data_IF_619472250857
#
_entry.id   IF_619472250857
#
_cell.length_a   1.000
_cell.length_b   1.000
_cell.length_c   1.000
_cell.angle_alpha   90.00
_cell.angle_beta   90.00
_cell.angle_gamma   90.00
#
_symmetry.space_group_name_H-M   'P 1'
#
loop_
_entity.id
_entity.type
_entity.pdbx_description
1 polymer ?
#
# COMPACT_ATOMS: atom_id res chain seq x y z
N UNK A 1 11.83 20.17 -18.45
CA UNK A 1 11.15 19.04 -17.50
C UNK A 1 9.82 19.14 -17.17
N UNK A 2 9.38 17.81 -17.28
CA UNK A 2 7.85 17.86 -17.15
C UNK A 2 7.35 18.55 -15.97
N UNK A 3 6.81 19.62 -15.88
CA UNK A 3 5.72 19.91 -14.58
C UNK A 3 5.64 19.42 -13.50
N UNK A 4 5.20 18.10 -13.58
CA UNK A 4 4.77 16.88 -13.12
C UNK A 4 5.99 16.86 -11.49
N UNK A 5 7.20 16.33 -12.22
CA UNK A 5 8.32 16.48 -11.49
C UNK A 5 8.54 17.59 -10.61
N UNK A 6 8.48 19.22 -11.28
CA UNK A 6 8.63 19.97 -10.17
C UNK A 6 7.70 20.11 -8.97
N UNK A 7 6.19 19.85 -9.03
CA UNK A 7 4.88 19.33 -8.17
C UNK A 7 5.49 18.56 -7.13
N UNK A 8 5.98 17.07 -7.87
CA UNK A 8 6.33 16.25 -6.83
C UNK A 8 7.46 16.79 -5.86
N UNK A 9 8.47 17.33 -6.28
CA UNK A 9 9.39 17.87 -5.64
C UNK A 9 8.90 19.14 -4.78
N UNK A 10 8.26 19.62 -4.96
CA UNK A 10 7.31 20.66 -4.17
C UNK A 10 6.88 20.14 -2.83
N UNK A 11 5.92 19.13 -3.41
CA UNK A 11 5.04 18.04 -2.16
C UNK A 11 6.09 17.29 -0.99
N UNK A 12 6.85 16.61 -1.83
CA UNK A 12 8.28 16.19 -0.87
C UNK A 12 8.67 16.73 0.23
N UNK A 13 9.21 18.53 -0.65
CA UNK A 13 9.86 19.38 0.47
C UNK A 13 9.11 19.80 1.45
N UNK A 14 7.38 20.25 0.84
CA UNK A 14 6.75 20.56 2.19
C UNK A 14 6.23 19.56 3.29
N UNK A 15 6.61 18.18 2.67
CA UNK A 15 6.59 17.10 4.04
C UNK A 15 7.62 16.66 4.82
N UNK A 16 9.00 17.15 3.82
CA UNK A 16 10.19 16.82 5.03
C UNK A 16 9.81 18.50 5.58
N UNK A 17 9.66 19.32 5.33
CA UNK A 17 9.36 20.46 5.85
C UNK A 17 8.42 20.48 7.55
N UNK A 18 7.36 19.74 7.24
CA UNK A 18 6.79 19.13 8.34
C UNK A 18 7.39 18.21 9.17
N UNK A 19 8.18 17.90 9.50
CA UNK A 19 9.23 17.06 9.91
C UNK A 19 8.83 15.38 9.68
N UNK A 20 8.36 14.65 8.73
CA UNK A 20 7.64 13.77 8.73
C UNK A 20 8.69 13.13 8.10
N UNK A 21 8.81 11.62 8.63
CA UNK A 21 10.06 10.52 8.67
C UNK A 21 9.63 9.54 8.58
N UNK A 22 10.28 8.73 7.56
CA UNK A 22 10.52 7.10 7.17
C UNK A 22 8.85 6.79 6.48
N UNK A 23 7.44 6.15 6.84
CA UNK A 23 6.63 5.73 6.85
C UNK A 23 5.74 6.90 6.26
N UNK A 24 5.27 7.84 7.60
CA UNK A 24 4.49 8.38 7.45
C UNK A 24 4.83 9.75 6.14
N UNK A 25 6.12 10.00 6.05
CA UNK A 25 6.67 11.11 4.95
C UNK A 25 5.83 10.35 3.42
N UNK A 26 5.98 9.06 3.04
CA UNK A 26 5.89 8.50 2.02
C UNK A 26 4.34 8.69 1.74
N UNK A 27 3.20 8.06 2.88
CA UNK A 27 1.73 8.02 2.76
C UNK A 27 1.88 9.65 2.61
N UNK A 28 1.81 10.68 3.50
CA UNK A 28 1.59 12.53 2.96
C UNK A 28 2.10 12.44 1.71
N UNK A 29 3.26 12.05 1.35
CA UNK A 29 3.62 12.42 -0.37
C UNK A 29 2.34 11.71 -1.28
N UNK A 30 2.35 10.44 -1.06
CA UNK A 30 1.17 9.82 -1.78
C UNK A 30 -0.26 10.19 -1.80
N UNK A 31 -0.93 10.46 -0.69
CA UNK A 31 -2.02 11.61 -0.38
C UNK A 31 -2.02 12.18 -1.19
N UNK A 32 -0.88 13.19 -1.41
CA UNK A 32 -1.00 14.92 -1.78
C UNK A 32 -1.45 14.68 -2.86
N UNK A 33 -0.22 13.44 -4.03
CA UNK A 33 -0.12 13.68 -5.39
C UNK A 33 -1.73 12.81 -5.53
N UNK A 34 -2.22 11.66 -4.74
CA UNK A 34 -3.58 11.32 -5.42
C UNK A 34 -4.65 12.08 -5.39
N UNK A 35 -4.93 13.36 -4.41
CA UNK A 35 -5.53 14.31 -4.63
C UNK A 35 -5.35 15.42 -5.63
N UNK A 36 -4.22 15.83 -6.22
CA UNK A 36 -3.75 16.54 -6.78
C UNK A 36 -3.74 16.24 -8.34
N UNK A 37 -3.47 15.10 -8.62
CA UNK A 37 -3.45 14.16 -10.18
C UNK A 37 -4.77 13.98 -9.97
N UNK A 38 -5.97 14.13 -9.37
CA UNK A 38 -7.26 14.03 -9.34
C UNK A 38 -8.28 12.70 -9.62
N UNK A 39 -9.07 13.07 -7.60
CA UNK A 39 -10.35 13.05 -7.45
C UNK A 39 -10.39 11.04 -8.16
N UNK A 40 -9.81 10.38 -8.14
CA UNK A 40 -9.60 8.58 -8.35
C UNK A 40 -8.73 7.76 -7.84
N UNK A 41 -9.28 7.24 -7.30
CA UNK A 41 -8.22 6.32 -6.63
C UNK A 41 -7.00 5.66 -7.91
N UNK A 42 -5.51 6.29 -7.28
CA UNK A 42 -4.89 5.85 -8.30
C UNK A 42 -4.19 4.65 -7.49
N UNK A 43 -4.79 3.65 -8.22
CA UNK A 43 -4.39 1.97 -8.08
C UNK A 43 -2.69 1.94 -8.18
N UNK A 44 -2.17 1.62 -7.04
CA UNK A 44 -0.75 1.62 -7.01
C UNK A 44 -0.24 0.03 -6.90
N UNK A 45 -0.37 -0.69 -7.76
CA UNK A 45 -0.14 -1.76 -7.58
C UNK A 45 0.97 -2.75 -6.85
N UNK A 46 2.01 -2.05 -6.21
CA UNK A 46 2.94 -2.46 -4.83
C UNK A 46 2.53 -2.32 -3.81
N UNK A 47 2.20 -1.25 -3.59
CA UNK A 47 0.98 -0.73 -2.00
C UNK A 47 0.15 -0.79 -2.12
N UNK A 48 -0.75 -1.56 -3.14
CA UNK A 48 -2.09 -2.48 -2.65
C UNK A 48 -1.69 -3.74 -2.57
N UNK A 49 -0.90 -4.76 -2.70
CA UNK A 49 -0.45 -5.88 -2.67
C UNK A 49 0.04 -5.80 -1.08
N UNK A 50 1.15 -4.72 -1.01
CA UNK A 50 1.72 -4.95 -0.02
C UNK A 50 0.17 -4.55 1.29
N UNK A 51 -0.28 -3.58 1.08
CA UNK A 51 -1.32 -4.06 2.02
C UNK A 51 -2.19 -4.85 3.09
N UNK A 52 -2.73 -5.66 1.15
CA UNK A 52 -3.18 -6.94 1.07
C UNK A 52 -2.75 -7.95 2.08
N UNK A 53 -1.23 -7.74 1.43
CA UNK A 53 -0.32 -9.33 2.07
C UNK A 53 -0.23 -9.09 3.90
N UNK A 54 -0.57 -7.76 4.30
CA UNK A 54 -0.20 -7.01 5.52
C UNK A 54 -1.64 -7.83 6.00
N UNK A 55 -2.63 -7.30 5.34
CA UNK A 55 -4.23 -8.09 6.02
C UNK A 55 -4.08 -9.71 5.93
N UNK A 56 -3.77 -9.77 5.09
CA UNK A 56 -4.00 -11.86 5.05
C UNK A 56 -2.77 -12.08 6.36
N UNK A 57 -2.04 -11.78 6.48
CA UNK A 57 -0.85 -12.09 7.90
C UNK A 57 -1.22 -12.02 8.77
N UNK A 58 -2.05 -10.87 9.27
CA UNK A 58 -2.82 -10.86 10.49
C UNK A 58 -4.34 -11.26 10.25
N UNK A 59 -5.10 -11.74 9.05
CA UNK A 59 -5.70 -12.77 9.88
C UNK A 59 -5.28 -13.78 9.97
N UNK A 60 -3.92 -13.92 9.19
CA UNK A 60 -3.11 -15.70 9.36
C UNK A 60 -2.64 -15.33 10.90
N UNK A 61 -2.44 -14.77 11.47
CA UNK A 61 -2.17 -14.43 12.60
C UNK A 61 -3.11 -14.70 13.70
N UNK A 62 -4.21 -13.92 13.53
CA UNK A 62 -5.68 -13.96 14.13
C UNK A 62 -6.22 -15.78 14.05
N UNK A 63 -5.79 -16.83 13.57
CA UNK A 63 -6.48 -18.07 13.58
C UNK A 63 -7.02 -18.49 12.65
N UNK A 64 -7.30 -17.60 11.33
CA UNK A 64 -8.15 -17.70 10.27
C UNK A 64 -7.29 -19.13 9.45
N UNK A 65 -8.08 -19.79 8.91
CA UNK A 65 -8.19 -20.84 7.91
C UNK A 65 -7.61 -20.16 6.29
N UNK A 66 -6.69 -20.58 6.31
CA UNK A 66 -6.14 -19.93 4.78
C UNK A 66 -7.19 -19.80 3.37
N UNK A 67 -8.16 -20.99 3.64
CA UNK A 67 -9.27 -20.77 2.60
C UNK A 67 -10.13 -19.57 2.66
N UNK A 68 -10.63 -19.40 3.96
CA UNK A 68 -11.32 -18.24 5.00
C UNK A 68 -10.87 -17.19 4.26
N UNK A 69 -9.56 -16.89 4.31
CA UNK A 69 -8.74 -15.50 4.17
C UNK A 69 -8.82 -14.69 2.39
N UNK A 70 -8.82 -16.42 2.07
CA UNK A 70 -8.46 -16.31 0.52
C UNK A 70 -10.16 -15.93 0.16
N UNK A 71 -11.49 -16.12 0.74
CA UNK A 71 -12.57 -15.99 0.35
C UNK A 71 -12.90 -14.42 1.01
N UNK A 72 -12.19 -13.72 1.98
CA UNK A 72 -12.38 -12.81 2.39
C UNK A 72 -11.73 -11.58 2.03
N UNK A 73 -10.45 -12.09 1.11
CA UNK A 73 -9.91 -10.89 0.11
C UNK A 73 -9.88 -10.91 -0.94
N UNK A 74 -10.41 -12.14 -1.37
CA UNK A 74 -10.87 -12.21 -3.08
C UNK A 74 -9.72 -12.47 -3.43
N UNK A 75 -8.61 -13.43 -2.91
CA UNK A 75 -7.49 -13.96 -3.71
C UNK A 75 -7.72 -15.71 -3.49
N UNK A 76 -6.47 -15.90 -4.30
CA UNK A 76 -6.14 -17.39 -4.43
C UNK A 76 -5.50 -18.47 -2.91
N UNK A 77 -6.19 -19.24 -2.63
CA UNK A 77 -5.79 -19.89 -1.54
C UNK A 77 -4.19 -19.81 -1.70
N UNK A 78 -3.53 -19.96 -2.55
CA UNK A 78 -2.00 -20.18 -2.92
C UNK A 78 -1.20 -18.86 -3.14
N UNK A 79 -2.18 -17.76 -2.86
CA UNK A 79 -1.74 -16.41 -2.91
C UNK A 79 -1.32 -16.25 -1.02
N UNK A 80 -2.45 -16.77 -0.48
CA UNK A 80 -2.39 -17.10 0.71
C UNK A 80 -1.38 -17.35 1.59
N UNK A 81 -0.88 -18.68 1.24
CA UNK A 81 0.03 -19.61 1.62
C UNK A 81 1.39 -18.95 0.82
N UNK A 82 1.63 -18.39 -0.07
CA UNK A 82 2.90 -17.34 -0.39
C UNK A 82 3.43 -16.15 0.40
N UNK A 83 1.91 -15.41 0.82
CA UNK A 83 1.74 -14.39 1.52
C UNK A 83 2.60 -14.82 3.28
N UNK A 84 1.83 -15.83 3.85
CA UNK A 84 1.90 -16.54 5.23
C UNK A 84 3.53 -17.39 5.19
N UNK A 85 4.31 -17.75 4.00
CA UNK A 85 5.43 -18.36 4.26
C UNK A 85 4.67 -19.99 4.20
N UNK A 86 3.93 -20.24 4.15
CA UNK A 86 3.19 -22.18 4.46
C UNK A 86 3.35 -22.77 3.38
N UNK A 87 3.77 -22.32 2.25
CA UNK A 87 4.00 -22.72 0.96
C UNK A 87 5.16 -23.27 0.77
N UNK A 88 5.83 -24.62 1.50
CA UNK A 88 6.72 -25.21 1.10
C UNK A 88 6.35 -27.05 0.41
#
# INVERSE_FOLDING_TARGET
MSALLEDVRFEIRVAVDAGLQGPALVDAIIARLCWRIGGQTIHWPMTDRLRRDGEIRRDFDGGMAPNAIAKKHGVSRKTVENVVGCGG
#
